data_IF_150481805863
#
_entry.id   IF_150481805863
#
_cell.length_a   1.000
_cell.length_b   1.000
_cell.length_c   1.000
_cell.angle_alpha   90.00
_cell.angle_beta   90.00
_cell.angle_gamma   90.00
#
_symmetry.space_group_name_H-M   'P 1'
#
loop_
_entity.id
_entity.type
_entity.pdbx_description
1 polymer ?
#
# COMPACT_ATOMS: atom_id res chain seq x y z
N UNK A 1 20.53 8.03 -1.23
CA UNK A 1 19.83 8.21 0.22
C UNK A 1 19.01 6.79 0.33
N UNK A 2 18.78 5.90 1.41
CA UNK A 2 17.96 4.98 1.38
C UNK A 2 16.62 5.88 1.53
N UNK A 3 15.81 6.10 0.47
CA UNK A 3 14.13 6.59 1.00
C UNK A 3 13.17 4.99 1.36
N UNK A 4 13.84 5.31 3.01
CA UNK A 4 12.91 4.57 4.00
C UNK A 4 11.25 4.68 3.64
N UNK A 5 10.53 3.65 2.74
CA UNK A 5 9.11 3.73 2.77
C UNK A 5 8.16 3.98 4.31
N UNK A 6 7.59 4.77 4.13
CA UNK A 6 6.90 5.05 5.50
C UNK A 6 6.51 3.78 6.06
N UNK A 7 6.38 3.50 7.31
CA UNK A 7 6.70 2.62 8.23
C UNK A 7 4.98 2.49 8.17
N UNK A 8 4.55 0.69 7.92
CA UNK A 8 3.20 0.62 7.69
C UNK A 8 2.35 0.32 8.77
N UNK A 9 2.37 2.00 9.80
CA UNK A 9 1.59 1.81 10.84
C UNK A 9 0.46 1.81 10.45
N UNK A 10 -0.18 1.69 9.25
CA UNK A 10 -1.68 1.89 8.79
C UNK A 10 -2.18 0.68 8.99
N UNK A 11 -3.35 0.17 9.83
CA UNK A 11 -3.73 -0.99 9.83
C UNK A 11 -4.85 -1.59 8.99
N UNK A 12 -4.03 -2.84 8.20
CA UNK A 12 -5.04 -3.69 7.35
C UNK A 12 -3.97 -3.08 6.28
N UNK A 13 -3.02 -2.01 5.89
CA UNK A 13 -1.90 -2.05 4.68
C UNK A 13 -0.64 -3.28 5.05
N UNK A 14 -0.57 -4.11 4.11
CA UNK A 14 0.57 -4.86 3.77
C UNK A 14 1.17 -4.82 2.82
N UNK A 15 2.54 -4.53 3.13
CA UNK A 15 3.61 -4.02 2.00
C UNK A 15 4.76 -5.59 1.86
N UNK A 16 4.73 -6.15 0.59
CA UNK A 16 5.34 -7.14 -0.37
C UNK A 16 6.85 -6.05 -0.65
N UNK A 17 7.79 -6.52 -0.31
CA UNK A 17 9.04 -5.82 -0.98
C UNK A 17 9.42 -6.15 -2.57
N UNK A 18 8.90 -7.19 -2.69
CA UNK A 18 9.30 -7.82 -4.01
C UNK A 18 10.95 -8.92 -3.61
N UNK A 19 11.15 -9.08 -4.89
CA UNK A 19 13.01 -9.83 -4.87
C UNK A 19 13.40 -8.75 -6.10
N UNK A 20 14.45 -7.82 -5.35
CA UNK A 20 15.92 -7.29 -6.17
C UNK A 20 17.13 -8.27 -6.50
N UNK A 21 17.43 -8.80 -7.76
CA UNK A 21 18.17 -9.33 -8.15
C UNK A 21 19.59 -8.53 -8.31
N UNK A 22 20.64 -8.96 -7.19
CA UNK A 22 22.13 -8.00 -7.53
C UNK A 22 22.72 -7.60 -8.78
N UNK A 23 22.15 -8.16 -10.26
CA UNK A 23 22.00 -7.55 -11.30
C UNK A 23 21.16 -6.32 -11.92
N UNK A 24 20.68 -5.47 -10.57
CA UNK A 24 20.14 -4.86 -10.85
C UNK A 24 18.60 -4.59 -11.44
N UNK A 25 18.09 -6.10 -11.63
CA UNK A 25 16.61 -6.21 -12.38
C UNK A 25 15.92 -6.57 -10.82
N UNK A 26 14.66 -6.38 -11.40
CA UNK A 26 13.39 -7.09 -10.24
C UNK A 26 12.63 -8.41 -10.75
N UNK A 27 12.86 -9.44 -10.22
CA UNK A 27 12.31 -10.44 -10.13
C UNK A 27 11.13 -11.15 -10.07
N UNK A 28 10.80 -10.10 -9.08
CA UNK A 28 9.38 -9.75 -8.65
C UNK A 28 9.19 -8.24 -8.34
N UNK A 29 8.39 -8.12 -8.55
CA UNK A 29 8.15 -6.04 -8.41
C UNK A 29 7.50 -6.26 -6.78
N UNK A 30 7.69 -5.18 -6.15
CA UNK A 30 6.84 -4.38 -4.64
C UNK A 30 5.48 -4.92 -4.73
N UNK A 31 4.74 -4.80 -3.94
CA UNK A 31 3.61 -4.88 -3.99
C UNK A 31 2.66 -3.80 -2.78
N UNK A 32 1.87 -3.40 -2.79
CA UNK A 32 1.36 -2.86 -1.44
C UNK A 32 -0.31 -3.08 -1.78
N UNK A 33 -0.98 -3.58 -0.62
CA UNK A 33 -2.49 -3.73 -0.35
C UNK A 33 -3.02 -3.07 0.81
N UNK A 34 -3.86 -2.40 0.63
CA UNK A 34 -4.61 -1.98 1.75
C UNK A 34 -6.03 -2.42 1.85
N UNK A 35 -6.17 -2.87 3.22
CA UNK A 35 -7.83 -3.17 3.37
C UNK A 35 -8.25 -2.47 4.57
N UNK A 36 -9.25 -2.25 4.32
CA UNK A 36 -9.88 -1.57 5.53
C UNK A 36 -11.23 -2.43 6.21
N UNK A 37 -11.78 -2.33 7.30
CA UNK A 37 -12.89 -3.18 8.18
C UNK A 37 -13.97 -2.58 7.71
N UNK A 38 -14.15 -1.59 6.67
CA UNK A 38 -15.41 -1.45 5.74
C UNK A 38 -15.49 -1.80 4.46
N UNK A 39 -14.99 -2.95 4.36
CA UNK A 39 -14.54 -3.52 3.12
C UNK A 39 -13.84 -2.74 1.65
N UNK A 40 -13.20 -1.36 1.89
CA UNK A 40 -12.37 -1.19 0.77
C UNK A 40 -11.01 -1.76 0.67
N UNK A 41 -10.89 -2.20 -0.12
CA UNK A 41 -9.45 -2.67 -1.09
C UNK A 41 -8.84 -1.69 -1.86
N UNK A 42 -7.43 -1.64 -1.73
CA UNK A 42 -6.95 -0.69 -2.88
C UNK A 42 -5.09 -1.50 -2.92
N UNK A 43 -4.65 -1.46 -4.14
CA UNK A 43 -3.34 -2.25 -4.66
C UNK A 43 -2.47 -1.24 -5.18
N UNK A 44 -1.43 -1.39 -5.23
CA UNK A 44 -0.14 -1.02 -6.15
C UNK A 44 0.72 -1.85 -6.41
N UNK A 45 1.38 -1.93 -7.11
CA UNK A 45 2.42 -2.62 -8.01
C UNK A 45 3.76 -1.83 -8.71
N UNK A 46 4.62 -2.21 -7.94
CA UNK A 46 6.07 -1.07 -8.64
C UNK A 46 6.65 -0.53 -6.94
N UNK A 47 7.69 0.16 -7.89
CA UNK A 47 8.66 1.01 -6.46
C UNK A 47 8.03 2.28 -6.36
N UNK A 48 7.58 2.76 -7.95
CA UNK A 48 7.26 4.34 -7.82
C UNK A 48 5.65 4.22 -7.59
N UNK A 49 5.14 3.11 -7.83
CA UNK A 49 3.62 3.28 -7.17
C UNK A 49 3.68 3.10 -5.75
N UNK A 50 3.96 1.96 -5.23
CA UNK A 50 3.97 1.19 -3.91
C UNK A 50 4.93 2.60 -3.14
N UNK A 51 5.57 3.35 -3.26
CA UNK A 51 5.78 4.43 -2.75
C UNK A 51 5.02 5.83 -2.39
N UNK A 52 4.00 5.67 -3.42
CA UNK A 52 3.42 6.88 -3.80
C UNK A 52 2.38 6.37 -2.30
N UNK A 53 1.70 5.14 -3.19
CA UNK A 53 0.46 4.54 -2.35
C UNK A 53 0.99 4.42 -0.40
N UNK A 54 2.18 3.76 -0.39
CA UNK A 54 2.13 4.33 1.30
C UNK A 54 2.41 5.41 1.82
N UNK A 55 2.41 6.44 0.92
CA UNK A 55 2.57 7.72 1.77
C UNK A 55 1.58 8.50 2.06
N UNK A 56 0.37 8.19 0.79
CA UNK A 56 -0.94 8.60 0.34
C UNK A 56 -2.13 8.08 1.02
N UNK A 57 -2.13 6.85 1.12
CA UNK A 57 -3.13 5.78 1.53
C UNK A 57 -4.50 6.22 2.57
N UNK A 58 -3.56 6.56 3.86
CA UNK A 58 -4.45 7.33 4.58
C UNK A 58 -5.24 8.22 4.59
N UNK A 59 -5.05 9.17 3.56
CA UNK A 59 -5.59 10.60 3.03
C UNK A 59 -6.50 9.93 1.88
N UNK A 60 -6.15 9.34 1.33
CA UNK A 60 -6.93 9.25 -0.18
C UNK A 60 -8.59 8.04 0.66
N UNK A 61 -7.97 7.17 1.49
CA UNK A 61 -8.80 6.53 1.90
C UNK A 61 -9.81 7.10 3.56
N UNK A 62 -9.21 8.15 3.85
CA UNK A 62 -10.39 9.29 4.42
C UNK A 62 -11.22 9.98 3.87
N UNK A 63 -10.68 9.98 2.47
CA UNK A 63 -11.77 10.86 1.59
C UNK A 63 -12.46 10.20 1.00
N UNK A 64 -12.25 8.54 0.64
CA UNK A 64 -13.23 7.58 -0.45
C UNK A 64 -14.05 6.43 0.71
N UNK A 65 -13.36 6.43 1.54
CA UNK A 65 -14.19 4.94 2.27
C UNK A 65 -16.07 6.02 2.83
N UNK A 66 -16.74 5.09 2.41
CA UNK A 66 -17.86 5.16 2.72
C UNK A 66 -18.83 4.96 3.86
N UNK A 67 -17.39 5.00 4.90
CA UNK A 67 -17.92 4.49 6.47
C UNK A 67 -18.87 3.31 6.93
N UNK A 68 -18.78 2.92 7.85
CA UNK A 68 -19.22 1.78 7.84
C UNK A 68 -20.75 1.55 7.45
N UNK A 69 -20.60 0.42 6.81
CA UNK A 69 -21.47 -0.12 5.91
C UNK A 69 -22.84 -0.50 7.34
N UNK A 70 -23.80 0.70 7.47
CA UNK A 70 -24.44 0.59 8.47
C UNK A 70 -25.88 -0.10 7.94
N UNK A 71 -26.29 -1.92 7.70
CA UNK A 71 -26.81 -2.82 7.48
C UNK A 71 -28.02 -2.47 8.62
N UNK A 72 -29.38 -1.34 8.52
CA UNK A 72 -30.11 -1.24 9.37
C UNK A 72 -30.84 -2.80 10.01
#
# INVERSE_FOLDING_TARGET
MADIWPPATLPGLHIDLGDYHHRGVWLRLPTAVFTCSHGCRKRAVGVDDVRAFTKDVAEIHARTCPGPTTTP
#
